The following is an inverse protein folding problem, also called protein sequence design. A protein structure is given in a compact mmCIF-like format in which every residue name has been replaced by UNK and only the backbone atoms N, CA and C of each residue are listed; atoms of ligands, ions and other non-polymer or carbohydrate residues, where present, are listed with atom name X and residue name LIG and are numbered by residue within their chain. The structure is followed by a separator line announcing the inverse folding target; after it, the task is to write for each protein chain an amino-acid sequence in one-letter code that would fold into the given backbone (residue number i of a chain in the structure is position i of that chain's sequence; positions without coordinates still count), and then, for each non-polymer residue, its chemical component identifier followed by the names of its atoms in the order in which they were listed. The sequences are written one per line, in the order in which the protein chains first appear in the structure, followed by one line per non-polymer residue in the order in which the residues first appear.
data_IF_047107485806
#
_entry.id   IF_047107485806
#
_cell.length_a   1.000
_cell.length_b   1.000
_cell.length_c   1.000
_cell.angle_alpha   90.00
_cell.angle_beta   90.00
_cell.angle_gamma   90.00
#
_symmetry.space_group_name_H-M   'P 1'
#
loop_
_entity.id
_entity.type
_entity.pdbx_description
1 polymer ?
#
# COMPACT_ATOMS: atom_id res chain seq x y z
N UNK A 1 18.16 14.64 84.98
CA UNK A 1 16.79 14.56 85.77
C UNK A 1 15.69 14.46 84.05
N UNK A 2 14.72 13.48 84.33
CA UNK A 2 13.81 13.34 83.21
C UNK A 2 13.80 12.51 82.35
N UNK A 3 12.53 11.75 81.86
CA UNK A 3 12.65 10.50 81.28
C UNK A 3 11.39 10.63 79.70
N UNK A 4 11.94 9.64 78.67
CA UNK A 4 10.75 8.92 77.76
C UNK A 4 10.15 9.92 76.66
N UNK A 5 9.77 9.56 75.73
CA UNK A 5 9.11 7.73 75.32
C UNK A 5 9.19 7.15 74.34
N UNK A 6 8.56 6.15 74.45
CA UNK A 6 8.73 4.78 73.39
C UNK A 6 7.23 5.61 71.43
N UNK A 7 7.84 5.27 70.36
CA UNK A 7 7.34 4.32 69.61
C UNK A 7 6.20 5.15 68.85
N UNK A 8 6.17 5.10 67.03
CA UNK A 8 4.72 4.94 67.24
C UNK A 8 5.06 3.63 65.70
N UNK A 9 4.84 2.59 66.28
CA UNK A 9 4.39 1.42 65.21
C UNK A 9 3.43 1.47 64.36
N UNK A 10 2.40 2.85 64.72
CA UNK A 10 1.14 3.04 64.19
C UNK A 10 0.89 3.93 62.47
N UNK A 11 2.41 4.54 62.44
CA UNK A 11 2.63 4.91 61.43
C UNK A 11 2.61 4.17 60.13
N UNK A 12 3.30 3.18 60.20
CA UNK A 12 3.27 2.36 59.25
C UNK A 12 2.31 1.62 58.41
N UNK A 13 1.51 0.86 59.45
CA UNK A 13 0.54 0.52 59.48
C UNK A 13 -0.46 0.78 58.28
N UNK A 14 -1.32 2.45 58.34
CA UNK A 14 -1.67 3.59 57.97
C UNK A 14 -1.23 3.94 56.56
N UNK A 15 0.32 3.79 56.52
CA UNK A 15 0.72 4.19 54.89
C UNK A 15 0.31 2.88 54.04
N UNK A 16 0.62 1.84 54.44
CA UNK A 16 0.06 0.59 53.76
C UNK A 16 -1.14 0.38 53.31
N UNK A 17 -1.91 0.72 54.64
CA UNK A 17 -3.47 0.77 53.89
C UNK A 17 -4.02 1.33 52.72
N UNK A 18 -2.88 2.81 52.73
CA UNK A 18 -3.40 3.61 51.53
C UNK A 18 -3.31 3.25 50.39
N UNK A 19 -2.10 2.22 50.13
CA UNK A 19 -1.28 2.60 49.49
C UNK A 19 -2.05 0.72 48.57
N UNK A 20 -2.98 -0.18 49.18
CA UNK A 20 -3.60 -1.41 49.21
C UNK A 20 -5.19 -0.58 48.35
N UNK A 21 -5.34 0.05 49.22
CA UNK A 21 -6.58 1.09 48.62
C UNK A 21 -6.51 1.88 47.31
N UNK A 22 -5.11 2.80 47.33
CA UNK A 22 -5.01 3.07 45.72
C UNK A 22 -4.29 2.18 44.38
N UNK A 23 -4.39 0.73 44.81
CA UNK A 23 -4.01 -0.44 44.47
C UNK A 23 -5.13 -1.14 43.76
N UNK A 24 -6.19 -1.27 44.79
CA UNK A 24 -7.52 -1.88 44.24
C UNK A 24 -8.59 -0.64 43.70
N UNK A 25 -8.41 0.53 43.52
CA UNK A 25 -9.14 1.36 42.88
C UNK A 25 -8.13 1.57 41.60
N UNK A 26 -7.33 1.50 41.57
CA UNK A 26 -6.28 1.11 40.33
C UNK A 26 -7.19 -0.38 39.16
N UNK A 27 -6.99 -1.15 39.86
CA UNK A 27 -7.29 -2.44 39.34
C UNK A 27 -8.61 -2.37 39.14
N UNK A 28 -9.95 -1.89 39.99
CA UNK A 28 -10.87 -1.63 39.39
C UNK A 28 -11.56 -0.75 38.38
N UNK A 29 -10.45 0.32 38.10
CA UNK A 29 -10.59 1.57 36.75
C UNK A 29 -10.06 0.29 35.91
N UNK A 30 -9.25 0.14 35.54
CA UNK A 30 -8.66 -0.58 34.55
C UNK A 30 -9.55 -2.18 34.52
N UNK A 31 -10.14 -2.88 35.00
CA UNK A 31 -11.14 -3.99 34.74
C UNK A 31 -12.79 -3.19 33.99
N UNK A 32 -12.81 -2.09 34.44
CA UNK A 32 -14.26 -1.48 34.17
C UNK A 32 -13.74 -0.52 32.73
N UNK A 33 -12.77 0.03 32.63
CA UNK A 33 -12.17 0.33 31.25
C UNK A 33 -11.95 -1.01 30.09
N UNK A 34 -11.20 -2.00 30.58
CA UNK A 34 -11.07 -2.91 29.34
C UNK A 34 -12.38 -3.83 29.35
N UNK A 35 -13.28 -3.50 30.09
CA UNK A 35 -14.77 -4.08 29.52
C UNK A 35 -15.72 -3.05 28.64
N UNK A 36 -15.52 -1.88 28.54
CA UNK A 36 -15.58 -0.71 27.88
C UNK A 36 -15.25 -0.83 26.53
N UNK A 37 -14.16 -0.98 26.46
CA UNK A 37 -13.02 -0.85 25.26
C UNK A 37 -13.36 -2.46 24.41
N UNK A 38 -13.41 -3.47 24.86
CA UNK A 38 -13.72 -4.31 24.00
C UNK A 38 -15.29 -5.27 24.29
N UNK A 39 -15.93 -5.03 23.06
CA UNK A 39 -16.90 -5.47 22.81
C UNK A 39 -16.98 -6.88 22.21
N UNK A 40 -17.17 -7.57 23.50
CA UNK A 40 -17.44 -9.42 22.92
C UNK A 40 -18.21 -9.56 21.90
N UNK A 41 -17.78 -10.27 20.86
CA UNK A 41 -18.00 -10.38 20.10
C UNK A 41 -18.93 -11.72 19.88
N UNK A 42 -20.12 -12.05 19.77
CA UNK A 42 -20.83 -13.40 19.44
C UNK A 42 -20.69 -13.82 18.35
N UNK A 43 -20.10 -15.60 18.83
CA UNK A 43 -20.36 -16.79 17.58
C UNK A 43 -21.42 -16.77 17.04
N UNK A 44 -21.71 -17.36 16.07
CA UNK A 44 -22.61 -18.13 15.67
C UNK A 44 -23.58 -17.25 14.35
N UNK A 45 -23.40 -17.20 12.83
CA UNK A 45 -24.06 -18.13 11.89
C UNK A 45 -23.08 -18.24 10.69
N UNK A 46 -23.61 -19.39 9.73
CA UNK A 46 -22.86 -19.63 8.97
C UNK A 46 -23.09 -19.60 7.09
N UNK A 47 -21.92 -19.52 6.63
CA UNK A 47 -21.93 -20.06 5.15
C UNK A 47 -22.13 -19.22 3.83
N UNK A 48 -20.95 -18.76 3.10
CA UNK A 48 -21.07 -18.67 1.84
C UNK A 48 -19.94 -18.76 1.70
N UNK A 49 -19.60 -20.14 1.31
CA UNK A 49 -18.09 -20.37 0.48
C UNK A 49 -18.52 -20.50 -0.73
N UNK A 50 -18.27 -19.59 -1.52
CA UNK A 50 -17.99 -20.28 -3.41
C UNK A 50 -16.41 -20.09 -3.82
N UNK A 51 -16.09 -20.55 -4.26
CA UNK A 51 -14.58 -20.88 -4.73
C UNK A 51 -14.15 -20.19 -5.81
N UNK A 52 -12.84 -19.68 -6.03
CA UNK A 52 -12.84 -18.86 -7.53
C UNK A 52 -10.98 -18.78 -6.86
N UNK A 53 -10.30 -19.68 -7.45
CA UNK A 53 -9.10 -20.43 -7.42
C UNK A 53 -8.24 -19.68 -9.03
N UNK A 54 -7.79 -18.43 -9.03
CA UNK A 54 -7.02 -18.20 -10.34
C UNK A 54 -6.01 -16.85 -9.37
N UNK A 55 -5.03 -16.82 -8.53
CA UNK A 55 -3.97 -16.02 -8.51
C UNK A 55 -4.98 -14.25 -8.29
N UNK A 56 -5.39 -14.33 -7.11
CA UNK A 56 -5.82 -13.28 -5.97
C UNK A 56 -4.76 -13.26 -5.21
N UNK A 57 -4.37 -12.02 -5.11
CA UNK A 57 -3.51 -12.28 -3.63
C UNK A 57 -4.23 -11.62 -2.75
N UNK A 58 -4.49 -12.44 -1.87
CA UNK A 58 -5.44 -11.52 -0.94
C UNK A 58 -5.05 -11.27 -0.05
N UNK A 59 -4.54 -10.01 -0.04
CA UNK A 59 -3.99 -8.81 0.59
C UNK A 59 -4.97 -8.87 2.03
N UNK A 60 -4.71 -9.76 3.18
CA UNK A 60 -5.29 -9.65 4.27
C UNK A 60 -5.75 -8.52 5.14
N UNK A 61 -6.63 -7.82 3.87
CA UNK A 61 -7.75 -6.26 4.38
C UNK A 61 -8.14 -5.93 5.36
N UNK A 62 -7.46 -5.30 6.15
CA UNK A 62 -8.11 -4.47 7.02
C UNK A 62 -9.07 -3.59 6.17
N UNK A 63 -10.55 -3.76 6.12
CA UNK A 63 -11.67 -3.84 4.97
C UNK A 63 -11.36 -1.95 5.79
N UNK A 64 -11.48 -1.08 4.90
CA UNK A 64 -11.15 -0.01 5.29
C UNK A 64 -9.36 0.77 5.05
N UNK A 65 -8.47 0.34 4.82
CA UNK A 65 -7.21 1.02 4.17
C UNK A 65 -7.21 1.85 2.72
N UNK A 66 -7.62 1.41 1.48
CA UNK A 66 -7.63 1.62 0.50
C UNK A 66 -8.87 2.59 0.10
N UNK A 67 -9.05 2.93 -1.46
CA UNK A 67 -10.39 4.06 -2.14
C UNK A 67 -10.35 5.20 -1.25
N UNK A 68 -9.01 6.09 -0.95
CA UNK A 68 -9.10 7.02 -0.05
C UNK A 68 -9.16 8.37 -1.92
N UNK A 69 -8.74 8.07 -2.33
CA UNK A 69 -8.19 8.88 -3.49
C UNK A 69 -7.36 10.12 -3.12
N UNK A 70 -7.29 10.88 -4.52
CA UNK A 70 -6.22 12.33 -3.89
C UNK A 70 -7.24 13.33 -3.53
N UNK A 71 -7.74 14.16 -2.65
CA UNK A 71 -8.21 15.28 -2.42
C UNK A 71 -7.49 16.93 -2.82
N UNK A 72 -8.26 17.44 -3.19
CA UNK A 72 -8.14 18.34 -4.21
C UNK A 72 -7.68 18.18 -5.63
N UNK A 73 -8.30 17.15 -6.05
CA UNK A 73 -7.91 16.85 -7.48
C UNK A 73 -9.16 16.09 -8.30
N UNK A 74 -9.18 16.22 -9.83
CA UNK A 74 -10.12 16.69 -10.73
C UNK A 74 -9.51 15.88 -11.35
N UNK A 75 -9.96 14.67 -11.45
CA UNK A 75 -10.02 13.50 -12.85
C UNK A 75 -11.08 13.79 -13.55
N UNK A 76 -10.62 14.34 -15.06
CA UNK A 76 -11.45 14.41 -16.30
C UNK A 76 -11.63 12.76 -16.62
N UNK A 77 -12.49 12.76 -17.80
CA UNK A 77 -12.77 11.75 -18.27
C UNK A 77 -14.76 11.48 -19.18
N UNK A 78 -14.74 10.49 -19.90
CA UNK A 78 -15.84 10.52 -20.24
C UNK A 78 -17.07 10.27 -19.38
N UNK A 79 -18.50 10.80 -18.57
CA UNK A 79 -18.85 9.92 -17.44
C UNK A 79 -19.69 8.58 -18.10
N UNK A 80 -19.37 7.73 -17.29
CA UNK A 80 -20.23 6.95 -17.15
C UNK A 80 -21.18 6.48 -16.25
N UNK A 81 -21.06 7.31 -15.31
CA UNK A 81 -22.48 7.41 -14.07
C UNK A 81 -22.06 8.61 -13.92
N UNK A 82 -23.30 9.74 -14.50
CA UNK A 82 -23.85 11.25 -13.86
C UNK A 82 -23.82 11.30 -12.06
N UNK A 83 -22.91 12.04 -11.93
CA UNK A 83 -23.19 12.17 -9.81
C UNK A 83 -24.14 13.36 -9.38
N UNK A 84 -25.07 13.54 -10.76
CA UNK A 84 -26.02 13.96 -10.03
C UNK A 84 -26.93 13.32 -9.28
N UNK A 85 -27.27 12.33 -9.85
CA UNK A 85 -28.04 11.23 -9.73
C UNK A 85 -27.77 9.95 -9.29
N UNK A 86 -26.13 9.89 -8.65
CA UNK A 86 -25.59 8.73 -8.36
C UNK A 86 -24.57 9.61 -6.87
N UNK A 87 -25.30 9.58 -5.63
CA UNK A 87 -24.79 10.42 -4.71
C UNK A 87 -24.29 9.12 -3.53
N UNK A 88 -23.06 9.39 -3.13
CA UNK A 88 -22.31 8.47 -1.44
C UNK A 88 -22.11 9.10 -0.60
N UNK A 89 -21.79 8.33 0.68
CA UNK A 89 -21.61 9.26 2.06
C UNK A 89 -19.93 9.55 1.86
N UNK A 90 -19.26 8.64 1.27
CA UNK A 90 -17.81 8.87 1.25
C UNK A 90 -17.02 8.66 0.10
N UNK A 91 -15.56 8.86 0.01
CA UNK A 91 -15.00 8.56 -1.29
C UNK A 91 -14.73 6.88 -1.21
N UNK A 92 -14.60 6.85 -0.70
CA UNK A 92 -14.71 4.93 -0.55
C UNK A 92 -15.75 4.41 -0.99
N UNK A 93 -17.34 4.65 -0.96
CA UNK A 93 -18.02 3.88 -1.63
C UNK A 93 -18.44 4.46 -3.03
N UNK A 94 -17.76 5.20 -2.90
CA UNK A 94 -18.02 6.19 -4.76
C UNK A 94 -16.91 4.94 -5.60
N UNK A 95 -15.42 4.54 -4.92
CA UNK A 95 -14.32 4.24 -5.73
C UNK A 95 -14.57 2.78 -5.23
N UNK A 96 -15.40 2.26 -4.48
CA UNK A 96 -16.20 0.87 -4.97
C UNK A 96 -17.11 0.43 -5.83
N UNK A 97 -17.74 1.40 -5.95
CA UNK A 97 -18.73 1.34 -7.29
C UNK A 97 -17.84 1.68 -8.42
N UNK A 98 -17.10 1.96 -8.66
CA UNK A 98 -16.29 2.07 -9.58
C UNK A 98 -15.81 0.56 -10.22
N UNK A 99 -15.21 0.23 -8.78
CA UNK A 99 -14.24 -1.02 -8.41
C UNK A 99 -15.27 -2.19 -9.22
N UNK A 100 -17.05 -2.03 -8.53
CA UNK A 100 -17.83 -2.68 -9.25
C UNK A 100 -18.43 -2.85 -10.96
N UNK A 101 -17.98 -1.96 -11.04
CA UNK A 101 -18.47 -1.85 -12.88
C UNK A 101 -16.81 -2.76 -13.58
N UNK A 102 -15.83 -3.43 -12.93
CA UNK A 102 -14.69 -4.14 -13.11
C UNK A 102 -14.58 -5.20 -13.46
N UNK A 103 -16.24 -6.00 -12.78
CA UNK A 103 -16.15 -7.39 -12.43
C UNK A 103 -16.31 -8.42 -13.93
N UNK A 104 -16.05 -7.72 -14.98
CA UNK A 104 -16.09 -8.64 -16.15
C UNK A 104 -14.64 -9.90 -16.52
N UNK A 105 -14.79 -11.04 -16.72
CA UNK A 105 -14.01 -12.05 -16.80
C UNK A 105 -13.16 -11.87 -18.23
N UNK A 106 -13.86 -11.07 -18.77
CA UNK A 106 -13.05 -10.68 -20.72
C UNK A 106 -13.31 -9.16 -20.82
N UNK A 107 -12.52 -8.13 -20.39
CA UNK A 107 -12.29 -6.71 -21.01
C UNK A 107 -11.88 -5.65 -20.00
N UNK A 108 -11.66 -4.26 -20.61
CA UNK A 108 -11.35 -3.26 -19.73
C UNK A 108 -12.60 -2.89 -18.73
N UNK A 109 -12.09 -2.33 -17.63
CA UNK A 109 -12.89 -1.66 -16.57
C UNK A 109 -14.21 -0.60 -17.53
N UNK A 110 -15.66 -0.53 -17.26
CA UNK A 110 -16.27 0.08 -17.39
C UNK A 110 -16.42 1.72 -16.85
N UNK A 111 -15.52 1.80 -15.49
CA UNK A 111 -15.21 2.43 -14.74
C UNK A 111 -13.70 2.82 -14.49
N UNK A 112 -12.82 3.48 -14.57
CA UNK A 112 -11.43 3.25 -14.41
C UNK A 112 -11.22 4.37 -13.87
N UNK A 113 -12.03 5.60 -12.84
CA UNK A 113 -11.79 6.87 -12.71
C UNK A 113 -12.98 7.32 -11.93
N UNK A 114 -13.11 7.70 -11.21
CA UNK A 114 -14.21 8.41 -10.16
C UNK A 114 -13.61 9.59 -9.79
N UNK A 115 -14.29 10.41 -8.80
CA UNK A 115 -14.49 11.69 -8.27
C UNK A 115 -15.71 12.08 -7.81
N UNK A 116 -15.43 12.27 -6.09
CA UNK A 116 -16.10 12.23 -5.13
C UNK A 116 -16.52 13.64 -4.76
N UNK A 117 -17.46 14.57 -4.28
CA UNK A 117 -17.34 15.63 -3.26
C UNK A 117 -17.38 15.45 -1.88
N UNK A 118 -16.59 15.27 -1.25
CA UNK A 118 -16.95 14.75 -0.07
C UNK A 118 -16.99 16.25 1.52
N UNK A 119 -16.98 17.40 1.04
CA UNK A 119 -16.69 18.31 2.17
C UNK A 119 -17.87 18.99 1.31
N UNK A 120 -18.93 18.95 2.41
CA UNK A 120 -20.20 19.78 2.53
C UNK A 120 -20.53 21.18 2.05
N UNK A 121 -18.87 21.84 2.75
CA UNK A 121 -18.74 23.64 2.63
C UNK A 121 -18.21 23.74 1.62
N UNK A 122 -17.30 23.17 0.78
CA UNK A 122 -16.93 23.71 -0.41
C UNK A 122 -17.53 23.47 -1.53
N UNK A 123 -18.68 21.84 -1.44
CA UNK A 123 -19.11 21.07 -2.20
C UNK A 123 -20.82 21.76 -2.85
N UNK A 124 -21.32 22.45 -1.47
CA UNK A 124 -22.91 22.67 -1.81
C UNK A 124 -23.68 21.78 -2.59
N UNK A 125 -24.25 22.38 -3.13
CA UNK A 125 -25.40 21.56 -3.64
C UNK A 125 -24.84 20.53 -4.81
N UNK A 126 -23.13 19.77 -4.57
CA UNK A 126 -22.78 18.63 -5.19
C UNK A 126 -22.46 17.80 -4.05
N UNK A 127 -22.37 18.07 -2.62
CA UNK A 127 -22.06 17.43 -1.80
C UNK A 127 -22.82 15.33 -1.81
N UNK A 128 -22.29 14.70 -1.62
CA UNK A 128 -21.96 13.11 -2.05
C UNK A 128 -22.12 13.14 -3.12
N UNK A 129 -22.00 13.71 -4.35
CA UNK A 129 -21.80 13.73 -5.95
C UNK A 129 -20.76 12.99 -6.02
N UNK A 130 -21.08 11.51 -7.01
CA UNK A 130 -19.71 10.53 -7.35
C UNK A 130 -19.77 10.13 -9.11
N UNK A 131 -18.53 10.73 -9.44
CA UNK A 131 -18.90 10.70 -10.99
C UNK A 131 -18.02 9.75 -11.19
N UNK A 132 -18.37 8.34 -12.09
CA UNK A 132 -18.30 7.71 -12.10
C UNK A 132 -17.73 7.65 -14.28
N UNK A 133 -15.93 7.85 -14.28
CA UNK A 133 -15.42 8.44 -15.48
C UNK A 133 -14.61 6.97 -16.51
N UNK A 134 -14.68 7.40 -17.38
CA UNK A 134 -13.21 6.53 -18.58
C UNK A 134 -12.47 7.45 -18.95
N UNK A 135 -11.22 7.26 -18.57
CA UNK A 135 -10.29 7.74 -19.46
C UNK A 135 -10.23 7.06 -20.92
N UNK A 136 -9.34 8.22 -21.55
CA UNK A 136 -8.62 7.52 -22.95
C UNK A 136 -7.72 6.47 -22.72
N UNK A 137 -6.80 7.10 -21.33
CA UNK A 137 -5.30 5.90 -21.01
C UNK A 137 -5.37 5.88 -19.69
N UNK A 138 -5.68 5.32 -19.01
CA UNK A 138 -5.78 5.04 -17.35
C UNK A 138 -4.37 5.37 -16.87
N UNK A 139 -2.76 4.85 -18.31
CA UNK A 139 -1.73 5.54 -17.43
C UNK A 139 -1.05 6.40 -18.21
N UNK A 140 -2.49 7.31 -18.69
CA UNK A 140 -2.24 8.97 -18.95
C UNK A 140 -2.77 9.83 -18.31
N UNK A 141 -3.84 9.84 -16.94
CA UNK A 141 -5.13 9.95 -16.32
C UNK A 141 -5.22 11.84 -17.07
N UNK A 142 -6.21 11.88 -17.50
CA UNK A 142 -6.29 13.37 -17.61
C UNK A 142 -7.19 13.93 -16.31
N UNK A 143 -6.40 14.96 -16.43
CA UNK A 143 -6.40 16.23 -15.33
C UNK A 143 -7.29 17.47 -15.80
N UNK A 144 -8.68 17.70 -15.05
CA UNK A 144 -8.93 18.81 -15.30
C UNK A 144 -8.78 19.84 -14.38
N UNK A 145 -8.81 19.86 -12.91
CA UNK A 145 -7.64 20.79 -11.96
C UNK A 145 -7.33 20.11 -10.52
N UNK A 146 -6.51 21.05 -10.15
CA UNK A 146 -5.90 20.15 -8.85
C UNK A 146 -5.32 21.39 -8.18
N UNK A 147 -5.25 20.97 -7.00
CA UNK A 147 -4.98 22.29 -5.85
C UNK A 147 -5.99 22.79 -4.66
N UNK A 148 -6.01 23.55 -3.75
CA UNK A 148 -6.39 24.17 -2.65
C UNK A 148 -8.16 24.20 -3.12
N UNK A 149 -8.46 24.87 -3.86
CA UNK A 149 -9.06 25.74 -4.53
C UNK A 149 -10.25 24.46 -5.54
N UNK A 150 -9.62 23.14 -5.75
CA UNK A 150 -10.67 21.93 -5.50
C UNK A 150 -11.60 21.25 -4.56
N UNK A 151 -12.29 21.21 -4.73
CA UNK A 151 -13.64 20.24 -3.76
C UNK A 151 -13.75 18.63 -4.18
N UNK A 152 -12.94 18.40 -4.68
CA UNK A 152 -13.44 16.91 -5.53
C UNK A 152 -11.78 15.87 -5.10
N UNK A 153 -12.45 14.76 -4.39
CA UNK A 153 -11.87 13.62 -4.51
C UNK A 153 -11.50 13.17 -5.70
N UNK A 154 -10.03 12.56 -5.67
CA UNK A 154 -10.37 11.42 -6.91
C UNK A 154 -9.45 10.46 -7.16
N UNK A 155 -9.56 9.34 -7.91
CA UNK A 155 -8.93 8.33 -8.17
C UNK A 155 -9.01 7.22 -9.44
N UNK A 156 -8.23 6.45 -9.54
CA UNK A 156 -8.20 5.25 -10.25
C UNK A 156 -8.20 4.47 -10.15
N UNK A 157 -9.05 3.64 -10.90
CA UNK A 157 -9.12 2.23 -10.84
C UNK A 157 -8.49 1.26 -12.17
N UNK A 158 -7.69 0.35 -11.45
CA UNK A 158 -7.30 -0.54 -12.67
C UNK A 158 -7.98 -2.06 -12.95
N UNK A 159 -8.32 -2.61 -13.85
CA UNK A 159 -9.33 -3.84 -14.19
C UNK A 159 -7.91 -4.70 -14.17
N UNK A 160 -8.56 -6.25 -13.99
CA UNK A 160 -7.42 -6.86 -14.45
C UNK A 160 -7.01 -7.00 -15.43
N UNK A 161 -5.45 -7.23 -15.42
CA UNK A 161 -4.43 -7.44 -16.42
C UNK A 161 -4.36 -6.01 -16.85
N UNK A 162 -4.75 -4.76 -16.36
CA UNK A 162 -4.59 -3.21 -16.54
C UNK A 162 -3.87 -2.61 -15.47
N UNK A 163 -3.17 -1.58 -15.22
CA UNK A 163 -1.87 -0.94 -14.80
C UNK A 163 -0.87 -1.57 -13.92
N UNK A 164 -0.34 -2.49 -15.59
CA UNK A 164 0.84 -2.82 -15.48
C UNK A 164 2.15 -1.95 -16.01
N UNK A 165 3.40 -2.10 -15.08
CA UNK A 165 4.14 -1.47 -15.58
C UNK A 165 5.52 -2.20 -15.81
N UNK A 166 6.68 -1.86 -17.04
CA UNK A 166 7.48 -2.74 -16.73
C UNK A 166 8.79 -1.98 -16.27
N UNK A 167 9.78 -2.63 -15.53
CA UNK A 167 10.51 -2.04 -14.86
C UNK A 167 11.87 -3.13 -15.29
N UNK A 168 12.23 -2.63 -16.60
CA UNK A 168 13.73 -2.85 -17.44
C UNK A 168 15.08 -2.90 -16.85
N UNK A 169 15.70 -4.29 -16.77
CA UNK A 169 16.87 -4.42 -16.30
C UNK A 169 17.67 -5.25 -17.63
N UNK A 170 19.04 -4.82 -17.15
CA UNK A 170 20.31 -6.08 -17.86
C UNK A 170 19.97 -7.68 -17.52
N UNK A 171 19.21 -7.67 -16.29
CA UNK A 171 18.94 -9.32 -16.01
C UNK A 171 17.28 -9.85 -16.24
N UNK A 172 16.82 -9.21 -16.92
CA UNK A 172 15.40 -9.19 -17.29
C UNK A 172 14.67 -8.09 -16.89
N UNK A 173 13.13 -8.23 -17.44
CA UNK A 173 11.86 -7.16 -17.09
C UNK A 173 10.93 -7.15 -15.78
N UNK A 174 10.32 -6.83 -15.27
CA UNK A 174 9.81 -6.83 -14.41
C UNK A 174 8.46 -6.27 -14.55
N UNK A 175 7.60 -7.08 -14.36
CA UNK A 175 6.07 -6.75 -14.45
C UNK A 175 5.56 -5.92 -13.56
N UNK A 176 5.67 -4.98 -12.99
CA UNK A 176 4.51 -4.47 -11.57
C UNK A 176 3.00 -4.41 -11.86
N UNK A 177 2.34 -4.63 -11.02
CA UNK A 177 1.21 -4.80 -11.26
C UNK A 177 0.55 -3.20 -10.38
N UNK A 178 0.03 -2.26 -10.83
CA UNK A 178 0.09 -1.07 -9.45
C UNK A 178 -1.30 -0.91 -8.56
N UNK A 179 -1.34 -0.32 -7.47
CA UNK A 179 -2.47 -0.10 -6.58
C UNK A 179 -2.92 0.81 -6.78
N UNK A 180 -3.55 1.62 -7.65
CA UNK A 180 -3.89 2.81 -6.92
C UNK A 180 -5.04 3.59 -6.46
N UNK A 181 -5.72 2.55 -6.15
CA UNK A 181 -6.59 2.74 -5.23
C UNK A 181 -6.61 2.30 -3.52
N UNK A 182 -5.35 1.66 -3.35
CA UNK A 182 -4.42 1.41 -2.45
C UNK A 182 -3.53 2.87 -2.11
N UNK A 183 -2.59 2.90 -2.93
CA UNK A 183 -1.71 3.78 -2.91
C UNK A 183 -2.02 5.05 -3.71
N UNK A 184 -2.85 5.63 -4.15
CA UNK A 184 -2.72 6.44 -5.45
C UNK A 184 -1.68 7.61 -5.51
N UNK A 185 -1.10 8.29 -4.65
CA UNK A 185 -0.22 9.19 -4.89
C UNK A 185 1.24 8.15 -4.90
N UNK A 186 1.12 7.21 -4.34
CA UNK A 186 2.46 6.79 -5.57
C UNK A 186 2.34 6.37 -6.66
N UNK A 187 1.10 5.83 -6.55
CA UNK A 187 1.19 5.14 -8.66
C UNK A 187 0.79 6.45 -9.16
N UNK A 188 0.42 7.43 -8.84
CA UNK A 188 0.60 9.55 -9.43
C UNK A 188 1.86 9.63 -9.96
N UNK A 189 3.01 9.35 -8.54
CA UNK A 189 4.36 9.58 -9.13
C UNK A 189 4.96 8.27 -9.99
N UNK A 190 4.48 7.18 -9.73
CA UNK A 190 5.25 6.30 -10.91
C UNK A 190 4.59 6.65 -12.69
N UNK A 191 3.25 6.98 -12.49
CA UNK A 191 2.98 7.53 -13.82
C UNK A 191 3.07 8.76 -14.63
N UNK A 192 3.89 9.13 -13.52
CA UNK A 192 4.58 10.88 -14.02
C UNK A 192 6.43 10.53 -14.46
N UNK A 193 6.68 9.35 -13.40
CA UNK A 193 7.91 8.87 -13.87
C UNK A 193 7.85 8.72 -15.22
N UNK A 194 6.74 7.79 -15.87
CA UNK A 194 6.55 7.21 -17.08
C UNK A 194 6.57 8.05 -18.13
N UNK A 195 6.06 9.57 -18.03
CA UNK A 195 6.51 10.37 -19.04
C UNK A 195 7.47 10.84 -19.51
N UNK A 196 8.43 10.32 -18.69
CA UNK A 196 10.30 10.50 -18.59
C UNK A 196 10.73 9.69 -19.53
N UNK A 197 11.40 10.27 -20.60
CA UNK A 197 12.28 8.77 -21.45
C UNK A 197 13.48 8.22 -20.66
N UNK A 198 13.95 8.73 -19.76
CA UNK A 198 14.87 8.02 -19.16
C UNK A 198 14.68 8.54 -17.65
N UNK A 199 14.34 7.57 -16.54
CA UNK A 199 14.94 7.93 -15.05
C UNK A 199 16.59 7.84 -14.87
N UNK A 200 17.08 8.88 -15.22
CA UNK A 200 18.34 9.17 -14.94
C UNK A 200 18.92 8.96 -13.30
N UNK A 201 19.19 7.97 -12.99
CA UNK A 201 19.41 7.75 -11.51
C UNK A 201 18.59 7.06 -10.87
N UNK A 202 17.33 6.35 -11.69
CA UNK A 202 17.15 5.08 -11.17
C UNK A 202 17.80 3.61 -11.28
N UNK A 203 18.27 3.20 -10.12
CA UNK A 203 18.80 1.73 -9.96
C UNK A 203 18.67 0.94 -8.72
N UNK A 204 18.78 -0.09 -8.44
CA UNK A 204 18.82 -1.37 -7.64
C UNK A 204 20.13 -1.07 -6.78
N UNK A 205 20.58 -0.77 -5.96
CA UNK A 205 22.13 -0.86 -5.43
C UNK A 205 22.22 -1.73 -4.05
N UNK A 206 20.92 -2.45 -3.65
CA UNK A 206 21.03 -3.49 -2.24
C UNK A 206 20.06 -5.11 -2.86
N UNK A 207 20.56 -5.80 -2.24
CA UNK A 207 20.34 -6.90 -2.85
C UNK A 207 20.48 -7.73 -1.67
N UNK A 208 19.39 -8.60 -1.12
CA UNK A 208 19.70 -9.42 -0.03
C UNK A 208 18.68 -11.02 -0.15
N UNK A 209 19.46 -11.96 -0.81
CA UNK A 209 18.63 -13.22 -0.71
C UNK A 209 17.85 -13.68 0.62
N UNK A 210 16.82 -15.05 0.14
CA UNK A 210 16.34 -15.68 1.56
C UNK A 210 17.38 -16.07 2.61
N UNK A 211 18.73 -16.36 2.04
CA UNK A 211 19.61 -16.97 3.51
C UNK A 211 18.75 -18.08 3.08
N UNK A 212 18.66 -18.80 5.18
CA UNK A 212 18.06 -20.19 5.40
C UNK A 212 16.64 -19.54 6.35
N UNK A 213 16.32 -18.31 6.09
CA UNK A 213 15.45 -17.76 7.01
C UNK A 213 13.80 -17.40 6.37
N UNK A 214 13.60 -17.68 4.71
CA UNK A 214 12.75 -18.55 4.34
C UNK A 214 12.71 -19.37 3.24
N UNK A 215 11.83 -20.20 2.87
CA UNK A 215 11.44 -21.19 2.07
C UNK A 215 11.36 -20.75 0.30
N UNK A 216 11.03 -21.35 -0.23
CA UNK A 216 10.95 -20.82 -1.82
C UNK A 216 9.79 -20.87 -1.93
N UNK A 217 8.73 -20.45 -1.50
CA UNK A 217 7.33 -19.67 -1.13
C UNK A 217 7.28 -18.23 -0.76
N UNK A 218 8.36 -18.07 0.19
CA UNK A 218 8.55 -17.14 0.74
C UNK A 218 8.08 -16.91 2.38
N UNK A 219 7.95 -18.14 2.60
CA UNK A 219 7.00 -18.09 4.14
C UNK A 219 8.39 -18.19 5.29
N UNK A 220 8.46 -17.34 6.30
CA UNK A 220 9.47 -17.48 7.22
C UNK A 220 9.44 -19.37 7.90
N UNK A 221 10.77 -19.72 7.95
CA UNK A 221 10.77 -21.07 8.22
C UNK A 221 10.92 -20.73 9.96
N UNK A 222 10.40 -21.60 10.96
CA UNK A 222 9.94 -21.97 12.39
C UNK A 222 11.67 -21.44 12.93
N UNK A 223 11.59 -20.65 14.00
CA UNK A 223 12.53 -19.95 14.28
C UNK A 223 14.09 -19.76 14.16
N UNK A 224 13.76 -19.16 12.61
CA UNK A 224 15.05 -18.55 11.69
C UNK A 224 15.09 -17.09 12.33
N UNK A 225 15.87 -16.48 12.20
CA UNK A 225 15.99 -14.92 11.97
C UNK A 225 15.78 -14.02 10.82
N UNK A 226 14.80 -13.60 10.56
CA UNK A 226 14.30 -12.01 10.17
C UNK A 226 15.35 -11.14 9.84
N UNK A 227 16.45 -12.02 9.74
CA UNK A 227 17.49 -11.38 9.12
C UNK A 227 18.76 -10.04 9.95
N UNK A 228 20.04 -10.28 9.22
CA UNK A 228 19.74 -10.15 7.46
C UNK A 228 20.29 -11.76 7.28
N UNK A 229 20.13 -12.36 6.20
CA UNK A 229 19.78 -11.39 5.13
C UNK A 229 17.74 -10.86 5.07
N UNK A 230 17.57 -10.15 4.42
CA UNK A 230 16.12 -9.64 4.90
C UNK A 230 15.47 -10.06 3.44
N UNK A 231 15.62 -10.88 2.98
CA UNK A 231 15.09 -11.00 1.79
C UNK A 231 14.25 -10.04 1.07
N UNK A 232 15.29 -9.05 -0.08
CA UNK A 232 14.66 -8.22 -0.38
C UNK A 232 16.09 -7.80 -1.64
N UNK A 233 15.37 -6.65 -2.63
CA UNK A 233 16.05 -6.23 -3.42
C UNK A 233 15.38 -4.67 -3.27
N UNK A 234 16.46 -3.76 -3.11
CA UNK A 234 15.84 -1.96 -2.99
C UNK A 234 16.84 -1.35 -3.72
N UNK A 235 15.98 -0.66 -4.39
CA UNK A 235 16.86 0.94 -5.12
C UNK A 235 16.41 1.83 -4.96
N UNK A 236 16.54 2.81 -5.80
CA UNK A 236 15.78 3.96 -5.97
C UNK A 236 14.84 4.46 -6.85
N UNK A 237 13.86 5.23 -6.62
CA UNK A 237 13.00 5.68 -8.23
C UNK A 237 13.11 7.26 -7.90
N UNK A 238 14.07 7.96 -8.24
CA UNK A 238 14.14 9.01 -8.78
C UNK A 238 15.01 9.68 -10.22
N UNK A 239 14.43 10.35 -10.75
CA UNK A 239 14.68 10.82 -11.89
C UNK A 239 16.25 12.05 -11.47
N UNK A 240 17.12 12.29 -11.82
CA UNK A 240 18.01 13.08 -11.74
C UNK A 240 17.57 14.56 -12.28
N UNK A 241 17.94 15.68 -11.56
CA UNK A 241 17.44 16.85 -11.75
C UNK A 241 15.67 17.13 -11.74
N UNK A 242 15.24 16.90 -10.99
CA UNK A 242 14.04 16.50 -10.47
C UNK A 242 13.66 16.25 -9.18
N UNK A 243 13.23 17.57 -8.31
CA UNK A 243 13.42 16.99 -6.65
C UNK A 243 12.14 16.03 -6.16
N UNK A 244 12.71 15.02 -5.65
CA UNK A 244 11.91 14.29 -4.88
C UNK A 244 10.81 14.10 -4.03
N UNK A 245 9.72 14.67 -4.22
CA UNK A 245 8.28 14.73 -3.47
C UNK A 245 8.33 13.68 -2.18
N UNK A 246 8.11 13.80 -0.62
CA UNK A 246 7.74 12.95 -0.40
C UNK A 246 6.78 12.67 -0.17
N UNK A 247 6.05 11.36 -0.38
CA UNK A 247 4.89 10.30 -0.76
C UNK A 247 4.53 10.44 1.24
N UNK A 248 3.23 10.90 1.25
CA UNK A 248 2.28 10.86 2.42
C UNK A 248 2.43 9.23 2.00
N UNK A 249 2.46 8.77 3.94
CA UNK A 249 2.01 7.06 4.25
C UNK A 249 0.35 6.67 3.18
N UNK A 250 0.56 5.97 3.22
CA UNK A 250 -1.30 5.45 2.49
C UNK A 250 -1.20 4.05 2.95
N UNK A 251 -1.92 3.13 2.59
CA UNK A 251 -2.32 1.99 3.04
C UNK A 251 -0.80 0.88 2.81
N UNK A 252 -0.98 0.54 3.85
CA UNK A 252 0.07 -0.53 5.00
C UNK A 252 -0.13 -1.78 4.91
N UNK A 253 -0.28 -2.14 3.84
CA UNK A 253 -0.57 -4.08 4.37
C UNK A 253 0.44 -4.89 4.32
N UNK A 254 -0.19 -6.15 5.13
CA UNK A 254 0.87 -7.14 5.35
C UNK A 254 2.10 -7.08 3.76
N UNK A 255 3.30 -7.27 4.00
CA UNK A 255 4.48 -7.37 2.84
C UNK A 255 4.19 -8.43 2.58
N UNK A 256 3.89 -9.27 1.30
CA UNK A 256 4.20 -10.62 0.75
C UNK A 256 5.27 -10.56 -0.30
N UNK A 257 5.24 -11.79 -0.72
CA UNK A 257 6.40 -12.00 -1.55
C UNK A 257 5.93 -11.04 -2.98
N UNK A 258 7.11 -10.59 -3.54
CA UNK A 258 6.70 -9.51 -4.54
C UNK A 258 6.18 -8.38 -4.85
N UNK A 259 5.78 -7.80 -3.29
CA UNK A 259 5.74 -6.37 -2.79
C UNK A 259 6.16 -5.48 -3.66
N UNK A 260 5.98 -4.31 -3.87
CA UNK A 260 6.77 -3.63 -4.21
C UNK A 260 6.22 -1.73 -2.78
N UNK A 261 7.02 -1.67 -2.31
CA UNK A 261 7.18 -0.38 -1.24
C UNK A 261 8.12 0.33 -1.02
N UNK A 262 7.43 1.39 -0.51
CA UNK A 262 8.12 2.81 -0.21
C UNK A 262 9.16 2.07 1.38
N UNK A 263 10.57 2.71 1.37
CA UNK A 263 11.01 2.96 2.40
C UNK A 263 11.03 4.34 3.18
N UNK A 264 10.35 4.23 3.96
CA UNK A 264 9.86 6.03 4.55
C UNK A 264 8.90 6.12 3.75
N UNK A 265 9.10 7.51 3.67
CA UNK A 265 8.53 8.66 2.58
C UNK A 265 9.01 8.16 0.71
N UNK A 266 10.37 7.07 0.77
CA UNK A 266 10.74 7.27 -1.06
C UNK A 266 11.46 8.56 -0.54
N UNK A 267 12.91 8.51 -1.78
CA UNK A 267 12.52 8.20 -2.83
C UNK A 267 13.13 6.94 -3.02
N UNK A 268 13.55 6.10 -1.99
CA UNK A 268 13.70 4.53 -1.62
C UNK A 268 12.82 3.94 -1.61
N UNK A 269 13.17 2.49 -2.28
CA UNK A 269 12.05 1.47 -2.10
C UNK A 269 12.63 -0.16 -2.33
N UNK A 270 11.85 -0.77 -1.58
CA UNK A 270 12.39 -2.53 -2.43
C UNK A 270 11.06 -2.79 -2.77
N UNK A 271 11.69 -4.41 -3.33
CA UNK A 271 10.24 -5.51 -3.67
C UNK A 271 11.18 -6.28 -3.00
N UNK A 272 10.37 -7.07 -2.63
CA UNK A 272 9.97 -8.59 -1.32
C UNK A 272 10.22 -9.52 -1.86
N UNK A 273 11.19 -10.35 -1.70
CA UNK A 273 11.76 -11.94 -2.28
C UNK A 273 10.66 -12.56 -1.41
N UNK A 274 10.23 -11.87 -0.16
CA UNK A 274 9.61 -13.34 1.05
C UNK A 274 8.09 -12.78 1.97
N UNK A 275 7.70 -12.72 2.72
CA UNK A 275 6.60 -12.28 3.26
C UNK A 275 6.95 -12.12 4.53
N UNK A 276 6.80 -11.10 4.57
CA UNK A 276 7.44 -10.28 6.40
C UNK A 276 6.23 -9.76 7.19
N UNK A 277 5.81 -10.78 8.16
CA UNK A 277 4.39 -10.42 8.51
C UNK A 277 4.97 -9.76 9.95
N UNK A 278 6.03 -9.52 10.23
CA UNK A 278 7.07 -8.81 11.10
C UNK A 278 7.01 -7.78 11.25
N UNK A 279 6.79 -6.92 9.57
CA UNK A 279 7.18 -5.46 9.40
C UNK A 279 5.64 -4.63 9.40
N UNK A 280 4.44 -5.68 10.01
CA UNK A 280 3.30 -5.52 10.06
C UNK A 280 2.60 -4.33 8.66
N UNK A 281 2.33 -3.45 9.09
CA UNK A 281 1.91 -2.06 8.24
C UNK A 281 2.63 -1.13 8.52
N UNK A 282 3.99 -1.26 8.22
CA UNK A 282 5.19 0.10 8.75
C UNK A 282 5.50 0.27 7.08
N UNK A 283 4.96 -0.06 5.95
CA UNK A 283 5.56 0.14 4.63
C UNK A 283 3.92 0.84 3.47
N UNK A 284 4.13 1.67 2.81
CA UNK A 284 3.16 2.05 1.58
C UNK A 284 3.62 0.70 0.48
N UNK A 285 2.65 0.06 0.17
CA UNK A 285 2.52 -0.83 -0.82
C UNK A 285 2.01 -0.29 -1.98
N UNK A 286 2.88 0.11 -3.12
CA UNK A 286 2.06 0.94 -4.14
C UNK A 286 1.86 -0.21 -5.57
N UNK A 287 2.69 -1.55 -5.35
CA UNK A 287 2.48 -2.26 -6.47
C UNK A 287 3.27 -3.39 -6.29
N UNK A 288 2.82 -5.12 -6.87
CA UNK A 288 2.97 -6.19 -7.03
C UNK A 288 3.59 -6.20 -8.07
N UNK A 289 5.13 -7.03 -8.37
CA UNK A 289 5.74 -7.80 -9.25
C UNK A 289 4.95 -8.82 -9.28
N UNK A 290 4.75 -8.90 -10.76
CA UNK A 290 4.10 -10.34 -11.07
C UNK A 290 4.58 -11.68 -11.00
N UNK A 291 4.00 -12.81 -10.69
CA UNK A 291 4.62 -13.80 -10.07
C UNK A 291 5.56 -14.89 -10.79
N UNK A 292 5.44 -14.31 -11.65
CA UNK A 292 6.02 -15.43 -13.47
C UNK A 292 7.70 -14.50 -14.00
N UNK A 293 7.83 -13.12 -12.73
CA UNK A 293 8.85 -12.54 -12.79
C UNK A 293 9.47 -12.82 -12.08
N UNK A 294 9.18 -13.01 -10.72
CA UNK A 294 9.98 -13.01 -9.46
C UNK A 294 11.54 -14.04 -9.48
N UNK A 295 11.66 -14.99 -10.27
CA UNK A 295 12.15 -15.49 -10.91
C UNK A 295 13.94 -14.67 -10.87
N UNK A 296 13.36 -13.73 -11.79
CA UNK A 296 14.11 -12.34 -11.96
C UNK A 296 14.52 -11.87 -10.94
N UNK A 297 13.82 -11.22 -10.29
CA UNK A 297 14.29 -10.51 -8.77
C UNK A 297 14.98 -11.69 -7.87
N UNK A 298 14.96 -12.58 -8.25
CA UNK A 298 15.63 -13.44 -6.93
C UNK A 298 16.88 -14.04 -7.71
N UNK A 299 17.22 -13.90 -8.61
CA UNK A 299 18.32 -13.66 -9.58
C UNK A 299 19.13 -12.85 -9.10
N UNK A 300 18.99 -11.19 -9.21
CA UNK A 300 18.99 -10.39 -9.16
C UNK A 300 19.79 -10.36 -7.69
N UNK A 301 19.14 -10.83 -6.47
CA UNK A 301 19.06 -11.16 -5.20
C UNK A 301 20.23 -11.88 -5.05
N UNK A 302 20.70 -12.99 -6.06
CA UNK A 302 22.28 -13.71 -5.90
C UNK A 302 23.33 -12.89 -6.92
N UNK A 303 23.19 -11.86 -6.85
CA UNK A 303 24.40 -10.83 -7.55
C UNK A 303 25.38 -10.58 -6.76
N UNK A 304 26.53 -10.19 -6.98
CA UNK A 304 28.05 -9.93 -6.07
C UNK A 304 27.56 -8.89 -5.07
N UNK A 305 27.62 -9.03 -3.82
CA UNK A 305 27.60 -7.90 -2.75
C UNK A 305 28.96 -7.76 -1.81
N UNK A 306 28.86 -6.68 -1.62
CA UNK A 306 30.12 -6.29 -0.82
C UNK A 306 29.22 -6.04 0.53
N UNK A 307 29.84 -6.41 1.80
CA UNK A 307 28.71 -6.04 3.19
C UNK A 307 28.76 -4.80 3.52
N UNK A 308 28.05 -4.30 4.18
CA UNK A 308 28.12 -2.63 4.71
C UNK A 308 27.42 -2.36 6.11
N UNK A 309 27.30 -1.80 6.93
CA UNK A 309 26.66 -1.53 7.68
C UNK A 309 26.16 -0.43 7.79
N UNK A 310 24.65 -0.45 7.93
CA UNK A 310 23.68 0.89 8.19
C UNK A 310 22.92 0.91 9.44
N UNK A 311 23.10 2.00 10.05
CA UNK A 311 22.36 2.12 11.41
C UNK A 311 22.69 0.87 12.35
N UNK A 312 23.32 0.19 12.89
CA UNK A 312 24.03 -0.81 13.13
C UNK A 312 23.84 -2.49 12.57
N UNK A 313 22.88 -2.21 11.44
CA UNK A 313 22.57 -3.61 10.77
C UNK A 313 23.51 -3.41 9.57
N UNK A 314 24.35 -5.13 9.36
CA UNK A 314 24.96 -5.57 8.13
C UNK A 314 24.00 -6.18 7.00
N UNK A 315 24.51 -5.21 5.92
CA UNK A 315 23.56 -4.87 4.76
C UNK A 315 24.29 -5.61 3.63
N UNK A 316 23.88 -6.06 2.61
CA UNK A 316 24.71 -6.63 1.17
C UNK A 316 24.44 -5.77 0.17
N UNK A 317 25.44 -4.77 -0.23
CA UNK A 317 25.31 -3.73 -1.15
C UNK A 317 25.28 -4.53 -2.55
N UNK A 318 25.15 -4.58 -3.57
CA UNK A 318 25.46 -4.39 -4.93
C UNK A 318 26.97 -4.24 -5.18
N UNK A 319 27.89 -4.85 -5.85
CA UNK A 319 29.24 -4.22 -5.76
C UNK A 319 28.88 -3.48 -7.19
N UNK A 320 27.91 -3.60 -8.07
CA UNK A 320 27.66 -2.77 -9.31
C UNK A 320 26.09 -2.65 -8.81
N UNK A 321 26.08 -0.86 -8.68
CA UNK A 321 24.13 -0.72 -9.34
C UNK A 321 23.65 -1.02 -10.30
N UNK A 322 22.21 -1.78 -10.39
CA UNK A 322 21.36 -2.01 -11.57
C UNK A 322 20.69 -0.99 -12.17
N UNK A 323 21.27 -0.42 -13.45
CA UNK A 323 20.58 0.75 -13.78
C UNK A 323 18.99 -0.19 -13.93
N UNK A 324 17.81 0.79 -13.68
CA UNK A 324 16.46 0.22 -14.67
C UNK A 324 16.07 1.45 -15.39
N UNK A 325 14.82 1.00 -16.17
CA UNK A 325 14.31 1.89 -16.82
C UNK A 325 12.51 1.54 -16.67
N UNK A 326 12.02 2.65 -16.24
CA UNK A 326 10.50 2.20 -16.15
C UNK A 326 9.39 2.58 -17.71
N UNK A 327 8.80 1.71 -17.73
CA UNK A 327 7.94 1.89 -19.19
C UNK A 327 6.91 1.47 -19.22
N UNK A 328 5.69 1.85 -20.08
CA UNK A 328 4.48 1.24 -20.10
C UNK A 328 4.66 -0.37 -20.97
N UNK A 329 3.48 -0.76 -20.73
CA UNK A 329 3.73 -2.21 -21.48
C UNK A 329 3.12 -1.92 -22.80
N UNK A 330 3.71 -2.70 -23.95
CA UNK A 330 3.31 -2.43 -24.91
C UNK A 330 2.34 -3.39 -25.19
N UNK A 331 0.70 -2.48 -25.29
CA UNK A 331 -0.04 -3.70 -25.94
C UNK A 331 0.19 -3.66 -27.48
N UNK A 332 -0.10 -5.86 -27.36
CA UNK A 332 0.40 -6.26 -28.97
C UNK A 332 -0.58 -5.80 -29.62
N UNK A 333 -0.10 -5.56 -31.07
CA UNK A 333 -1.17 -5.23 -32.10
C UNK A 333 -2.13 -5.90 -32.16
N UNK A 334 -2.47 -7.18 -31.81
CA UNK A 334 -3.56 -8.30 -31.69
C UNK A 334 -4.81 -7.92 -31.60
N UNK A 335 -4.87 -7.39 -30.11
CA UNK A 335 -6.54 -6.55 -29.55
C UNK A 335 -6.67 -5.27 -30.43
N UNK A 336 -6.26 -4.33 -31.64
CA UNK A 336 -6.80 -3.57 -32.25
C UNK A 336 -7.71 -3.64 -33.58
N UNK A 337 -8.35 -5.36 -33.69
CA UNK A 337 -8.72 -5.68 -35.05
C UNK A 337 -9.75 -6.17 -34.66
N UNK A 338 -10.44 -6.23 -33.43
CA UNK A 338 -11.93 -7.02 -32.93
C UNK A 338 -13.10 -5.41 -33.20
N UNK A 339 -12.80 -4.36 -33.77
CA UNK A 339 -13.69 -3.75 -33.96
C UNK A 339 -13.75 -2.83 -34.94
N UNK A 340 -14.08 -2.94 -36.26
CA UNK A 340 -14.60 -3.12 -37.07
C UNK A 340 -15.35 -4.42 -38.33
N UNK A 341 -16.31 -4.17 -37.89
CA UNK A 341 -17.53 -4.82 -38.55
C UNK A 341 -18.69 -3.88 -38.87
N UNK A 342 -18.77 -2.92 -39.98
CA UNK A 342 -19.72 -1.87 -40.05
C UNK A 342 -21.21 -2.48 -40.96
N UNK A 343 -21.90 -2.51 -40.49
CA UNK A 343 -22.97 -2.72 -41.47
C UNK A 343 -24.29 -1.88 -41.04
#
# INVERSE_FOLDING_TARGET
MVRRPNDPEHSRFASLVLLLVALFSCLLVYAVVSTLLNPTVNPQDSSFESLESVAGIDFGEKKGECCRGIENLELWGAAVKWGSDFKFNSSVECCQACKAMCSGNDGPCLCDTWVFCGNKEACGSRFGECWLKKQKDTLSPDRQEAGQTVSWTSGIVFGKGEGIVEMETEYGTLHIKLFPDCAPYSVTYILELLTLRHCAGCQIYRAESRGQSWDSQGNHIKDALYGPPFALIQGILQAQGTPFKKIPMEACPTIRRGSVAWIGSGPEFFISLANHEEWKNSYTVFGSVLSEDMEIAEKIAQLPTKSDVWNNINVSVLQRPIPFVMRRMKKSLGDLNTNVKSE
#
